data_IF_435431857938
#
_entry.id   IF_435431857938
#
_cell.length_a   1.000
_cell.length_b   1.000
_cell.length_c   1.000
_cell.angle_alpha   90.00
_cell.angle_beta   90.00
_cell.angle_gamma   90.00
#
_symmetry.space_group_name_H-M   'P 1'
#
loop_
_entity.id
_entity.type
_entity.pdbx_description
1 polymer ?
#
# COMPACT_ATOMS: atom_id res chain seq x y z
N UNK A 1 -18.57 3.05 7.91
CA UNK A 1 -18.41 3.17 6.59
C UNK A 1 -19.39 4.46 5.71
N UNK A 2 -20.88 4.08 6.53
CA UNK A 2 -21.74 5.35 5.72
C UNK A 2 -21.39 6.89 6.02
N UNK A 3 -21.10 6.86 7.70
CA UNK A 3 -20.92 8.49 8.55
C UNK A 3 -19.66 8.76 7.66
N UNK A 4 -17.86 8.02 7.24
CA UNK A 4 -17.54 8.62 6.42
C UNK A 4 -18.04 8.98 5.26
N UNK A 5 -18.57 8.61 4.37
CA UNK A 5 -19.57 9.10 2.77
C UNK A 5 -20.29 10.19 3.43
N UNK A 6 -21.04 10.39 4.36
CA UNK A 6 -21.83 11.41 4.46
C UNK A 6 -21.21 12.46 4.70
N UNK A 7 -20.13 12.42 5.64
CA UNK A 7 -19.39 13.14 5.89
C UNK A 7 -18.52 14.18 4.96
N UNK A 8 -17.93 13.39 4.43
CA UNK A 8 -17.18 13.74 2.61
C UNK A 8 -18.49 14.27 2.00
N UNK A 9 -19.05 13.79 1.95
CA UNK A 9 -20.55 14.41 0.94
C UNK A 9 -20.38 15.82 0.81
N UNK A 10 -21.23 15.96 2.29
CA UNK A 10 -21.57 17.01 2.88
C UNK A 10 -20.39 18.54 2.83
N UNK A 11 -19.28 18.31 3.44
CA UNK A 11 -18.20 18.65 3.56
C UNK A 11 -17.95 19.22 2.06
N UNK A 12 -18.19 18.38 1.29
CA UNK A 12 -17.96 19.01 -0.34
C UNK A 12 -19.33 19.91 -0.91
N UNK A 13 -20.63 19.53 -0.29
CA UNK A 13 -21.85 20.41 -0.47
C UNK A 13 -21.51 21.15 -0.09
N UNK A 14 -21.02 21.48 1.03
CA UNK A 14 -20.77 23.21 1.79
C UNK A 14 -20.02 23.94 0.52
N UNK A 15 -19.75 23.58 0.11
CA UNK A 15 -18.79 24.54 -0.36
C UNK A 15 -19.24 25.65 -1.94
N UNK A 16 -20.73 24.81 -2.16
CA UNK A 16 -21.75 25.30 -3.12
C UNK A 16 -22.55 26.59 -2.59
N UNK A 17 -22.40 27.89 -2.80
CA UNK A 17 -23.09 28.89 -2.75
C UNK A 17 -25.30 28.77 -2.54
N UNK A 18 -24.79 28.15 -3.85
CA UNK A 18 -26.29 27.76 -4.37
C UNK A 18 -27.20 26.80 -3.72
N UNK A 19 -26.78 26.18 -2.70
CA UNK A 19 -27.44 25.41 -1.60
C UNK A 19 -26.85 26.38 -0.04
N UNK A 20 -26.98 27.39 -0.23
CA UNK A 20 -26.77 28.05 1.17
C UNK A 20 -27.98 27.92 2.07
N UNK A 21 -29.43 27.59 1.69
CA UNK A 21 -30.38 27.25 2.39
C UNK A 21 -30.30 25.89 3.14
N UNK A 22 -29.64 25.01 2.81
CA UNK A 22 -29.36 23.95 3.25
C UNK A 22 -27.99 23.68 4.15
N UNK A 23 -27.55 25.03 4.80
CA UNK A 23 -26.16 24.61 5.49
C UNK A 23 -26.75 24.79 6.87
N UNK A 24 -27.18 25.30 7.22
CA UNK A 24 -27.62 24.37 8.87
C UNK A 24 -27.56 23.01 9.15
N UNK A 25 -28.77 22.60 7.71
CA UNK A 25 -28.69 20.75 7.90
C UNK A 25 -27.19 20.39 7.66
N UNK A 26 -26.64 20.90 6.63
CA UNK A 26 -25.48 20.27 6.66
C UNK A 26 -24.33 20.60 7.58
N UNK A 27 -24.50 21.52 8.37
CA UNK A 27 -23.68 21.92 10.24
C UNK A 27 -24.14 20.88 10.36
N UNK A 28 -25.25 20.59 11.05
CA UNK A 28 -25.85 19.34 11.97
C UNK A 28 -25.40 18.01 11.83
N UNK A 29 -25.61 17.62 10.69
CA UNK A 29 -24.95 16.09 9.80
C UNK A 29 -22.79 16.17 10.27
N UNK A 30 -22.90 17.47 9.81
CA UNK A 30 -21.09 17.82 9.79
C UNK A 30 -20.83 17.11 11.75
N UNK A 31 -21.59 17.92 12.86
CA UNK A 31 -21.57 18.21 13.60
C UNK A 31 -21.61 16.45 14.54
N UNK A 32 -22.70 15.60 14.35
CA UNK A 32 -22.90 14.29 14.33
C UNK A 32 -22.42 14.02 13.67
N UNK A 33 -21.96 13.45 12.85
CA UNK A 33 -20.91 12.54 12.15
C UNK A 33 -19.23 13.21 12.74
N UNK A 34 -19.12 14.09 13.33
CA UNK A 34 -17.49 14.43 13.70
C UNK A 34 -17.43 13.75 15.52
N UNK A 35 -19.01 13.99 16.08
CA UNK A 35 -19.52 13.50 17.50
C UNK A 35 -19.04 12.00 17.53
N UNK A 36 -19.69 11.08 16.48
CA UNK A 36 -19.51 10.00 16.14
C UNK A 36 -18.08 9.48 16.22
N UNK A 37 -17.53 9.86 15.81
CA UNK A 37 -15.81 9.90 15.45
C UNK A 37 -14.92 10.68 16.92
N UNK A 38 -15.73 11.06 17.39
CA UNK A 38 -14.98 11.20 18.67
C UNK A 38 -15.21 10.11 19.25
N UNK A 39 -16.32 9.79 19.34
CA UNK A 39 -16.67 8.20 20.33
C UNK A 39 -15.88 7.19 20.18
N UNK A 40 -16.13 7.55 18.77
CA UNK A 40 -15.23 5.62 17.81
C UNK A 40 -13.63 6.04 18.27
N UNK A 41 -12.96 7.33 18.12
CA UNK A 41 -11.51 7.59 18.57
C UNK A 41 -11.13 7.25 20.46
N UNK A 42 -12.14 7.42 21.26
CA UNK A 42 -12.28 7.10 22.31
C UNK A 42 -12.39 6.18 22.85
N UNK A 43 -13.32 4.88 22.07
CA UNK A 43 -13.24 3.78 22.51
C UNK A 43 -11.90 2.75 21.78
N UNK A 44 -11.23 3.19 20.55
CA UNK A 44 -9.86 2.86 20.09
C UNK A 44 -9.33 2.84 20.72
N UNK A 45 -8.75 4.55 21.25
CA UNK A 45 -7.85 4.32 22.31
C UNK A 45 -8.11 3.63 23.80
N UNK A 46 -9.49 3.61 24.21
CA UNK A 46 -9.55 2.40 25.30
C UNK A 46 -9.34 0.81 24.99
N UNK A 47 -9.65 0.25 23.76
CA UNK A 47 -9.50 -0.95 23.37
C UNK A 47 -8.37 -1.15 22.78
N UNK A 48 -6.98 0.00 22.64
CA UNK A 48 -5.54 -0.31 22.29
C UNK A 48 -5.44 -1.43 22.62
N UNK A 49 -5.17 -2.12 23.93
CA UNK A 49 -4.59 -3.14 24.63
C UNK A 49 -5.02 -4.21 24.01
N UNK A 50 -6.18 -4.29 23.14
CA UNK A 50 -6.07 -5.83 22.45
C UNK A 50 -5.66 -5.88 21.33
N UNK A 51 -5.11 -4.33 20.44
CA UNK A 51 -4.80 -4.27 19.10
C UNK A 51 -3.32 -4.40 19.27
N UNK A 52 -2.46 -4.36 20.47
CA UNK A 52 -1.28 -4.33 20.80
C UNK A 52 -1.31 -5.60 21.86
N UNK A 53 -1.31 -7.13 21.90
CA UNK A 53 -1.22 -7.71 22.69
C UNK A 53 0.18 -8.38 23.36
N UNK A 54 0.44 -7.87 24.66
CA UNK A 54 1.72 -8.25 25.20
C UNK A 54 2.48 -6.71 25.54
N UNK A 55 2.03 -5.67 25.17
CA UNK A 55 2.12 -4.15 25.93
C UNK A 55 1.50 -4.17 26.74
N UNK A 56 2.04 -3.07 28.00
CA UNK A 56 1.59 -2.61 28.87
C UNK A 56 0.38 -1.53 28.24
N UNK A 57 -0.81 -1.20 28.94
CA UNK A 57 -2.06 -0.78 28.80
C UNK A 57 -1.49 0.36 27.91
N UNK A 58 -0.92 1.60 28.97
CA UNK A 58 0.16 2.88 28.36
C UNK A 58 0.43 2.92 27.39
N UNK A 59 1.40 2.17 26.98
CA UNK A 59 2.50 1.82 25.92
C UNK A 59 1.76 1.34 24.77
N UNK A 60 0.47 0.69 24.63
CA UNK A 60 -0.36 0.25 23.78
C UNK A 60 -1.27 1.63 23.52
N UNK A 61 -1.67 2.23 24.44
CA UNK A 61 -2.24 3.24 24.00
C UNK A 61 -1.63 4.68 23.57
N UNK A 62 -0.50 4.73 23.89
CA UNK A 62 0.93 5.58 23.52
C UNK A 62 0.94 5.64 22.06
N UNK A 63 1.11 4.00 21.51
CA UNK A 63 1.37 3.43 20.22
C UNK A 63 0.47 4.04 19.13
N UNK A 64 -0.89 3.33 19.53
CA UNK A 64 -1.98 3.60 19.09
C UNK A 64 -1.82 5.23 18.53
N UNK A 65 -2.19 6.07 19.51
CA UNK A 65 -1.81 7.38 19.26
C UNK A 65 -1.01 8.19 18.36
N UNK A 66 0.56 7.52 18.29
CA UNK A 66 1.18 7.59 17.19
C UNK A 66 1.08 6.88 15.93
N UNK A 67 0.51 6.22 15.57
CA UNK A 67 0.25 5.08 14.63
C UNK A 67 -0.80 5.84 13.69
N UNK A 68 -0.53 5.16 12.51
CA UNK A 68 -1.04 6.05 11.26
C UNK A 68 -2.79 6.18 11.09
N UNK A 69 -3.18 5.31 11.93
CA UNK A 69 -4.36 5.25 12.20
C UNK A 69 -4.91 6.18 13.08
N UNK A 70 -4.45 5.95 14.50
CA UNK A 70 -4.72 7.35 15.35
C UNK A 70 -4.27 8.78 15.07
N UNK A 71 -3.06 9.14 14.03
CA UNK A 71 -3.09 10.31 13.67
C UNK A 71 -4.43 10.45 12.66
N UNK A 72 -4.27 9.71 11.65
CA UNK A 72 -5.63 10.08 11.01
C UNK A 72 -7.03 10.30 11.21
N UNK A 73 -7.54 9.64 12.48
CA UNK A 73 -8.64 9.27 13.78
C UNK A 73 -8.01 10.92 14.12
N UNK A 74 -7.40 11.74 15.17
CA UNK A 74 -6.74 12.85 15.17
C UNK A 74 -7.41 14.41 14.68
N UNK A 75 -6.57 13.58 12.90
CA UNK A 75 -6.90 14.83 12.25
C UNK A 75 -8.45 15.15 11.63
N UNK A 76 -9.04 13.95 12.19
CA UNK A 76 -10.70 14.28 11.10
C UNK A 76 -10.95 14.96 12.14
N UNK A 77 -10.80 15.15 13.65
CA UNK A 77 -11.39 15.09 14.62
C UNK A 77 -11.56 16.81 14.94
N UNK A 78 -9.69 17.14 14.94
CA UNK A 78 -9.24 18.36 15.30
C UNK A 78 -9.76 19.84 14.62
N UNK A 79 -10.08 19.80 13.23
CA UNK A 79 -10.41 20.91 12.57
C UNK A 79 -12.12 21.17 12.90
N UNK A 80 -12.70 20.43 13.62
CA UNK A 80 -14.01 20.94 14.49
C UNK A 80 -13.81 21.97 15.31
N UNK A 81 -13.04 21.56 16.39
CA UNK A 81 -12.67 22.28 17.48
C UNK A 81 -11.95 23.57 17.42
N UNK A 82 -11.16 23.67 16.25
CA UNK A 82 -10.58 25.02 16.09
C UNK A 82 -11.20 25.77 14.44
N UNK A 83 -12.68 26.39 14.66
CA UNK A 83 -13.09 26.37 13.69
C UNK A 83 -12.97 28.17 13.48
N UNK A 84 -12.64 28.79 14.13
CA UNK A 84 -12.22 30.23 13.85
C UNK A 84 -10.59 30.61 13.24
N UNK A 85 -10.04 31.16 12.30
CA UNK A 85 -9.43 31.80 12.47
C UNK A 85 -8.23 31.24 10.95
N UNK A 86 -7.73 30.00 11.33
CA UNK A 86 -6.59 29.63 10.24
C UNK A 86 -6.73 28.83 9.19
N UNK A 87 -6.62 29.33 8.29
CA UNK A 87 -7.06 28.99 6.78
C UNK A 87 -5.79 27.23 7.15
N UNK A 88 -4.74 26.76 7.55
CA UNK A 88 -4.74 25.44 7.85
C UNK A 88 -5.34 24.24 8.74
N UNK A 89 -6.36 24.68 9.26
CA UNK A 89 -7.45 24.06 10.14
C UNK A 89 -8.34 23.47 9.34
N UNK A 90 -8.81 24.85 8.08
CA UNK A 90 -9.88 24.24 7.16
C UNK A 90 -9.37 23.44 5.87
N UNK A 91 -8.32 23.33 5.79
CA UNK A 91 -7.37 22.42 5.04
C UNK A 91 -7.58 20.95 5.60
N UNK A 92 -7.16 20.81 7.11
CA UNK A 92 -6.77 19.66 7.37
C UNK A 92 -8.57 18.81 7.27
N UNK A 93 -9.56 19.78 7.20
CA UNK A 93 -10.88 18.81 6.87
C UNK A 93 -11.14 17.92 5.08
N UNK A 94 -9.41 17.65 4.70
CA UNK A 94 -9.83 17.49 3.36
C UNK A 94 -9.09 15.77 3.87
N UNK A 95 -8.03 16.10 5.48
CA UNK A 95 -7.56 14.92 5.89
C UNK A 95 -8.70 13.93 6.05
N UNK A 96 -9.77 14.11 5.95
CA UNK A 96 -11.09 13.29 6.45
C UNK A 96 -11.13 12.04 4.99
N UNK A 97 -10.50 12.86 4.31
CA UNK A 97 -10.35 11.83 2.81
C UNK A 97 -9.40 10.51 2.90
N UNK A 98 -8.64 10.57 3.93
CA UNK A 98 -7.45 9.32 4.65
C UNK A 98 -8.11 8.38 5.59
N UNK A 99 -10.20 8.85 5.88
CA UNK A 99 -10.64 7.88 6.40
C UNK A 99 -10.97 6.48 5.30
N UNK A 100 -11.15 6.95 4.22
CA UNK A 100 -11.77 5.89 3.21
C UNK A 100 -10.45 4.84 3.10
N UNK A 101 -9.12 5.02 3.26
CA UNK A 101 -7.86 4.49 3.53
C UNK A 101 -8.47 3.19 4.30
N UNK A 102 -9.03 3.26 5.22
CA UNK A 102 -9.71 2.06 6.20
C UNK A 102 -10.60 1.18 5.59
N UNK A 103 -11.33 1.54 4.46
CA UNK A 103 -12.10 0.94 3.72
C UNK A 103 -11.91 -0.10 2.90
N UNK A 104 -10.41 0.31 2.47
CA UNK A 104 -9.59 -0.70 1.32
C UNK A 104 -8.83 -1.75 2.44
N UNK A 105 -8.29 -1.15 3.28
CA UNK A 105 -7.55 -2.12 4.15
C UNK A 105 -8.51 -3.93 4.78
N UNK A 106 -9.62 -3.80 4.10
CA UNK A 106 -10.58 -5.07 3.95
C UNK A 106 -9.86 -6.04 2.80
N UNK A 107 -9.68 -5.46 1.85
CA UNK A 107 -9.45 -5.76 0.20
C UNK A 107 -8.15 -6.03 0.07
N UNK A 108 -7.65 -7.16 -0.35
CA UNK A 108 -6.70 -8.13 -0.48
C UNK A 108 -5.46 -7.14 -1.70
N UNK A 109 -6.24 -6.13 -2.91
CA UNK A 109 -6.01 -5.10 -3.42
C UNK A 109 -5.31 -4.46 -3.08
N UNK A 110 -6.07 -4.08 -2.02
CA UNK A 110 -4.99 -2.77 -1.41
C UNK A 110 -3.78 -3.10 -0.57
N UNK A 111 -3.43 -4.49 -0.14
CA UNK A 111 -2.31 -4.94 0.45
C UNK A 111 -1.38 -4.92 -0.65
N UNK A 112 -2.17 -5.18 -1.65
CA UNK A 112 -0.66 -5.73 -2.75
C UNK A 112 -0.01 -4.47 -3.31
N UNK A 113 -1.27 -3.18 -3.48
CA UNK A 113 -0.45 -1.98 -3.55
C UNK A 113 0.53 -1.74 -2.57
N UNK A 114 0.37 -1.46 -1.14
CA UNK A 114 1.33 -1.09 -0.17
C UNK A 114 2.24 -2.12 -0.46
N UNK A 115 2.52 -3.41 -0.50
CA UNK A 115 3.12 -4.36 -0.53
C UNK A 115 4.80 -4.05 -1.46
N UNK A 116 3.89 -3.76 -2.52
CA UNK A 116 4.70 -3.58 -4.11
C UNK A 116 5.63 -1.99 -3.67
N UNK A 117 4.60 -0.65 -3.07
CA UNK A 117 5.12 0.15 -2.76
C UNK A 117 6.50 0.73 -1.75
N UNK A 118 6.19 -0.69 -1.23
CA UNK A 118 7.69 -0.78 0.40
C UNK A 118 8.20 -1.36 -0.45
N UNK A 119 7.91 -2.87 -0.92
CA UNK A 119 9.26 -3.69 -1.79
C UNK A 119 10.18 -2.90 -2.33
N UNK A 120 9.41 -1.61 -3.18
CA UNK A 120 10.02 -1.30 -3.77
C UNK A 120 10.74 0.12 -4.21
N UNK A 121 10.23 0.80 -2.31
CA UNK A 121 10.88 1.92 -2.19
C UNK A 121 11.82 2.30 -2.43
N UNK A 122 12.70 1.96 -2.23
CA UNK A 122 14.20 2.40 -2.57
C UNK A 122 14.70 2.37 -3.94
N UNK A 123 13.87 2.20 -4.99
CA UNK A 123 14.22 1.84 -5.89
C UNK A 123 13.45 3.17 -6.69
N UNK A 124 11.73 3.20 -6.21
CA UNK A 124 11.22 4.43 -6.10
C UNK A 124 12.08 5.83 -5.66
N UNK A 125 12.22 5.74 -4.70
CA UNK A 125 12.64 7.01 -4.40
C UNK A 125 14.08 7.23 -4.97
N UNK A 126 14.83 6.52 -5.67
CA UNK A 126 16.35 6.96 -6.26
C UNK A 126 15.54 7.21 -7.03
N UNK A 127 14.72 6.59 -8.06
CA UNK A 127 14.02 7.68 -9.69
C UNK A 127 13.37 8.74 -9.21
N UNK A 128 12.66 9.05 -7.97
CA UNK A 128 12.09 10.38 -7.81
C UNK A 128 13.50 11.47 -7.38
N UNK A 129 14.38 11.18 -6.88
CA UNK A 129 15.32 11.88 -6.99
C UNK A 129 16.03 12.38 -8.24
N UNK A 130 16.24 11.31 -8.97
CA UNK A 130 16.84 11.51 -10.66
C UNK A 130 15.94 12.64 -11.09
N UNK A 131 14.12 12.68 -11.05
CA UNK A 131 13.28 13.13 -11.31
C UNK A 131 13.54 14.85 -10.61
N UNK A 132 14.09 14.98 -9.45
CA UNK A 132 14.02 16.24 -8.95
C UNK A 132 15.48 16.85 -9.27
N UNK A 133 16.51 16.27 -9.54
CA UNK A 133 17.62 16.45 -10.13
C UNK A 133 17.39 17.25 -11.59
N UNK A 134 17.23 16.59 -12.12
CA UNK A 134 16.38 16.64 -13.76
C UNK A 134 15.87 17.92 -13.79
N UNK A 135 14.53 18.03 -12.66
CA UNK A 135 13.72 19.05 -12.58
C UNK A 135 14.63 20.44 -12.07
N UNK A 136 15.48 20.82 -10.92
CA UNK A 136 16.20 21.89 -10.59
C UNK A 136 17.03 21.82 -11.72
N UNK A 137 17.63 21.05 -12.40
CA UNK A 137 19.04 21.56 -13.60
C UNK A 137 18.25 22.08 -14.79
N UNK A 138 16.93 21.58 -14.91
CA UNK A 138 15.63 22.26 -15.98
C UNK A 138 15.54 23.24 -15.84
N UNK A 139 15.65 23.75 -14.61
CA UNK A 139 14.94 25.02 -13.65
C UNK A 139 16.16 26.21 -14.36
N UNK A 140 17.21 25.79 -13.69
CA UNK A 140 18.35 26.63 -13.45
C UNK A 140 19.24 27.01 -14.80
N UNK A 141 18.98 26.09 -15.92
CA UNK A 141 19.04 26.33 -17.82
C UNK A 141 18.14 27.16 -17.81
N UNK A 142 16.57 27.17 -17.50
CA UNK A 142 15.60 27.83 -18.16
C UNK A 142 15.50 29.21 -17.68
N UNK A 143 15.81 29.05 -16.39
CA UNK A 143 16.09 30.72 -15.71
C UNK A 143 17.43 31.54 -16.70
N UNK A 144 18.67 31.03 -17.14
CA UNK A 144 19.82 31.45 -17.65
C UNK A 144 19.55 32.04 -18.64
N UNK A 145 18.44 31.35 -19.80
CA UNK A 145 18.37 31.41 -20.53
C UNK A 145 17.19 32.90 -21.05
N UNK A 146 16.15 32.14 -20.47
CA UNK A 146 14.78 32.86 -20.43
C UNK A 146 14.71 34.56 -20.17
N UNK A 147 15.15 34.53 -18.06
CA UNK A 147 14.94 35.43 -17.51
C UNK A 147 15.40 37.15 -18.29
N UNK A 148 16.51 36.99 -18.57
CA UNK A 148 16.79 38.46 -19.70
C UNK A 148 15.47 38.82 -20.84
N UNK A 149 14.64 37.76 -21.37
CA UNK A 149 13.68 38.28 -22.26
C UNK A 149 12.59 38.07 -21.40
N UNK A 150 12.55 37.57 -20.82
CA UNK A 150 10.79 37.89 -19.91
C UNK A 150 11.26 37.51 -18.33
N UNK A 151 11.65 38.75 -17.75
CA UNK A 151 11.97 38.67 -16.33
C UNK A 151 11.04 38.80 -15.51
N UNK A 152 9.62 39.31 -15.92
CA UNK A 152 8.76 39.17 -14.97
C UNK A 152 8.46 37.52 -14.86
N UNK A 153 8.33 36.93 -15.93
CA UNK A 153 7.88 35.46 -16.16
C UNK A 153 8.76 34.72 -15.47
N UNK A 154 9.88 34.53 -15.89
CA UNK A 154 11.19 33.95 -15.16
C UNK A 154 12.09 34.91 -14.14
N UNK A 155 11.42 35.05 -12.74
CA UNK A 155 11.76 35.86 -11.98
C UNK A 155 13.02 35.46 -10.99
N UNK A 156 12.60 34.34 -11.38
CA UNK A 156 14.25 33.50 -10.44
C UNK A 156 13.99 32.11 -10.41
N UNK A 157 14.72 31.45 -9.63
CA UNK A 157 15.25 30.14 -10.10
C UNK A 157 13.61 29.14 -9.83
N UNK A 158 12.57 29.47 -8.53
CA UNK A 158 11.63 29.03 -8.36
C UNK A 158 10.62 28.70 -9.43
N UNK A 159 10.38 30.07 -10.03
CA UNK A 159 9.82 30.09 -11.56
C UNK A 159 9.94 29.16 -12.50
N UNK A 160 10.96 29.14 -12.56
CA UNK A 160 12.11 27.92 -13.50
C UNK A 160 11.43 26.24 -13.17
N UNK A 161 11.22 26.68 -11.85
CA UNK A 161 10.70 25.02 -10.82
C UNK A 161 9.26 24.73 -11.32
N UNK A 162 8.73 25.60 -11.58
CA UNK A 162 7.74 25.77 -11.55
C UNK A 162 6.95 25.15 -12.93
N UNK A 163 7.88 25.87 -14.59
CA UNK A 163 7.81 25.41 -15.52
C UNK A 163 8.16 24.39 -15.80
N UNK A 164 9.41 23.43 -15.03
CA UNK A 164 10.20 22.64 -15.64
C UNK A 164 8.80 21.16 -14.48
N UNK A 165 8.73 21.35 -13.58
CA UNK A 165 7.52 20.34 -13.11
C UNK A 165 6.54 20.39 -14.18
N UNK A 166 5.82 21.32 -14.62
CA UNK A 166 4.89 21.46 -15.40
C UNK A 166 5.06 20.25 -16.93
N UNK A 167 6.34 20.71 -17.43
CA UNK A 167 6.73 20.12 -18.55
C UNK A 167 7.32 18.72 -18.09
N UNK A 168 8.44 18.43 -17.28
CA UNK A 168 8.58 17.23 -16.96
C UNK A 168 7.72 16.11 -16.70
N UNK A 169 6.59 16.91 -16.11
CA UNK A 169 5.53 15.93 -15.75
C UNK A 169 4.16 15.95 -16.47
N UNK A 170 4.45 16.22 -17.92
CA UNK A 170 3.67 16.42 -18.75
C UNK A 170 2.54 17.12 -18.79
N UNK A 171 1.89 17.64 -17.40
CA UNK A 171 0.97 18.68 -17.65
C UNK A 171 0.63 20.20 -18.04
N UNK A 172 1.53 20.16 -18.53
CA UNK A 172 2.02 21.91 -19.41
C UNK A 172 0.87 23.14 -19.30
N UNK A 173 0.45 23.66 -18.16
CA UNK A 173 -0.20 24.69 -17.87
C UNK A 173 -0.15 25.45 -19.09
N UNK A 174 1.06 25.97 -19.80
CA UNK A 174 1.27 26.93 -20.57
C UNK A 174 1.15 28.64 -20.18
N UNK A 175 1.13 28.83 -18.78
CA UNK A 175 1.37 30.25 -18.01
C UNK A 175 2.70 30.68 -17.88
N UNK A 176 3.96 29.62 -17.99
CA UNK A 176 5.57 29.74 -18.13
C UNK A 176 5.37 28.94 -19.25
N UNK A 177 6.14 29.81 -20.59
CA UNK A 177 6.63 29.40 -21.59
C UNK A 177 7.98 29.96 -22.24
N UNK A 178 8.95 28.93 -22.60
CA UNK A 178 10.55 30.17 -23.42
C UNK A 178 10.00 30.79 -24.93
N UNK A 179 10.60 31.61 -24.63
CA UNK A 179 10.33 32.89 -26.08
C UNK A 179 11.41 32.53 -26.48
N UNK A 180 12.38 32.58 -26.07
CA UNK A 180 13.63 32.96 -26.72
C UNK A 180 13.87 31.18 -27.91
N UNK A 181 15.03 31.33 -28.86
CA UNK A 181 15.26 30.46 -29.46
C UNK A 181 15.81 29.35 -29.11
N UNK A 182 16.79 30.04 -28.11
CA UNK A 182 17.52 28.57 -27.38
C UNK A 182 16.73 27.79 -26.25
N UNK A 183 16.21 29.31 -25.53
CA UNK A 183 15.20 28.40 -24.83
C UNK A 183 13.92 27.51 -25.38
N UNK A 184 13.45 27.73 -26.47
CA UNK A 184 12.85 26.81 -27.18
C UNK A 184 13.43 25.04 -27.22
N UNK A 185 14.49 25.30 -28.19
CA UNK A 185 15.56 24.21 -27.92
C UNK A 185 15.96 23.17 -26.88
N UNK A 186 15.99 23.63 -26.14
CA UNK A 186 16.23 22.95 -24.32
C UNK A 186 15.02 22.73 -23.80
N UNK A 187 13.75 23.27 -24.27
CA UNK A 187 12.80 23.27 -23.99
C UNK A 187 12.40 21.61 -23.92
N UNK A 188 12.66 21.26 -26.16
CA UNK A 188 12.69 20.29 -26.54
C UNK A 188 13.48 18.67 -25.74
N UNK A 189 14.22 19.45 -25.50
CA UNK A 189 15.27 18.11 -25.16
C UNK A 189 15.56 18.06 -23.93
N UNK A 190 14.70 18.92 -22.71
CA UNK A 190 13.95 19.05 -21.71
C UNK A 190 13.11 18.18 -21.54
N UNK A 191 12.05 18.21 -22.56
CA UNK A 191 11.00 17.53 -22.68
C UNK A 191 11.01 16.11 -22.54
N UNK A 192 12.19 15.74 -23.91
CA UNK A 192 12.41 14.23 -24.20
C UNK A 192 12.70 13.59 -22.84
N UNK A 193 13.72 14.13 -22.04
CA UNK A 193 14.83 13.72 -20.51
C UNK A 193 13.29 13.31 -20.14
N UNK A 194 12.48 14.42 -19.46
CA UNK A 194 11.47 14.37 -18.82
C UNK A 194 10.44 13.11 -18.65
N UNK A 195 10.25 12.53 -19.97
CA UNK A 195 8.85 11.78 -20.71
C UNK A 195 9.74 10.79 -20.38
N UNK A 196 11.10 10.18 -20.21
CA UNK A 196 11.60 9.20 -19.84
C UNK A 196 12.08 8.82 -18.99
N UNK A 197 12.49 10.18 -17.57
CA UNK A 197 12.78 9.73 -16.37
C UNK A 197 11.65 9.59 -15.85
N UNK A 198 10.18 10.04 -15.94
CA UNK A 198 9.10 9.70 -15.63
C UNK A 198 8.38 8.42 -15.94
N UNK A 199 8.94 7.93 -17.00
CA UNK A 199 8.23 6.51 -17.00
C UNK A 199 9.27 5.63 -16.24
N UNK A 200 10.58 5.93 -15.46
CA UNK A 200 11.34 4.47 -14.89
C UNK A 200 10.46 4.47 -13.51
N UNK A 201 9.88 5.38 -12.64
CA UNK A 201 9.08 5.55 -11.61
C UNK A 201 7.92 4.22 -11.75
N UNK A 202 7.19 4.85 -12.63
CA UNK A 202 6.30 4.01 -13.35
C UNK A 202 6.70 2.47 -13.34
N UNK A 203 7.74 2.40 -14.58
CA UNK A 203 8.01 0.88 -15.20
C UNK A 203 8.14 0.20 -13.67
N UNK A 204 8.69 0.65 -12.31
CA UNK A 204 9.44 0.06 -11.53
C UNK A 204 7.76 -0.56 -10.85
N UNK A 205 6.97 0.40 -10.52
CA UNK A 205 5.82 0.24 -9.86
C UNK A 205 5.11 -1.15 -10.41
N UNK A 206 4.83 -1.19 -11.84
CA UNK A 206 4.21 -1.81 -12.84
C UNK A 206 4.71 -3.31 -12.35
N UNK A 207 6.63 -3.65 -12.73
CA UNK A 207 7.01 -4.35 -12.83
C UNK A 207 6.99 -5.30 -11.01
N UNK A 208 6.78 -4.65 -10.44
CA UNK A 208 6.23 -4.86 -9.14
C UNK A 208 5.01 -5.41 -8.96
N UNK A 209 3.79 -4.44 -9.48
CA UNK A 209 2.28 -5.39 -9.69
C UNK A 209 2.59 -6.58 -10.27
N UNK A 210 3.46 -6.98 -11.30
CA UNK A 210 3.17 -8.26 -12.45
C UNK A 210 4.11 -9.24 -11.28
N UNK A 211 5.26 -9.20 -10.49
CA UNK A 211 6.14 -10.04 -9.75
C UNK A 211 5.00 -10.15 -8.47
N UNK A 212 4.25 -9.81 -7.75
CA UNK A 212 3.66 -9.81 -6.62
C UNK A 212 2.01 -11.07 -7.56
N UNK A 213 1.73 -10.53 -8.03
CA UNK A 213 0.24 -11.83 -9.20
C UNK A 213 1.31 -13.20 -9.67
N UNK A 214 2.50 -12.73 -10.04
CA UNK A 214 3.63 -14.04 -9.86
C UNK A 214 3.77 -14.60 -9.22
N UNK A 215 3.85 -14.53 -8.03
CA UNK A 215 4.19 -14.83 -6.81
C UNK A 215 2.71 -15.80 -6.10
N UNK A 216 1.51 -15.09 -6.40
CA UNK A 216 0.45 -15.12 -6.02
C UNK A 216 0.07 -16.92 -6.40
N UNK A 217 0.17 -16.42 -8.13
CA UNK A 217 0.01 -17.36 -8.85
C UNK A 217 0.80 -18.79 -8.91
N UNK A 218 2.07 -18.58 -8.56
CA UNK A 218 3.22 -19.86 -8.08
C UNK A 218 2.69 -20.47 -6.76
N UNK A 219 2.18 -19.63 -5.83
CA UNK A 219 1.95 -20.24 -4.76
C UNK A 219 0.70 -21.02 -4.88
N UNK A 220 -0.50 -20.38 -5.36
CA UNK A 220 -1.63 -21.11 -5.83
C UNK A 220 -1.34 -22.48 -6.66
N UNK A 221 -0.08 -22.43 -7.63
CA UNK A 221 -0.20 -23.86 -8.33
C UNK A 221 0.29 -24.64 -7.60
N UNK A 222 1.29 -24.43 -6.79
CA UNK A 222 2.31 -25.08 -6.22
C UNK A 222 1.06 -25.96 -5.00
N UNK A 223 0.01 -25.07 -4.31
CA UNK A 223 -0.94 -25.88 -3.60
C UNK A 223 -1.83 -26.84 -4.21
N UNK A 224 -2.06 -25.84 -5.52
CA UNK A 224 -3.09 -27.47 -6.83
C UNK A 224 -2.68 -28.37 -6.61
N UNK A 225 -1.29 -28.08 -7.32
CA UNK A 225 -0.37 -29.76 -7.50
C UNK A 225 0.07 -30.37 -6.30
N UNK A 226 0.20 -29.85 -5.45
CA UNK A 226 0.44 -30.72 -3.71
C UNK A 226 -0.86 -31.34 -3.68
N UNK A 227 -2.10 -30.75 -3.15
CA UNK A 227 -2.85 -31.11 -2.68
C UNK A 227 -3.23 -32.48 -3.83
N UNK A 228 -3.35 -32.45 -5.18
CA UNK A 228 -3.74 -33.38 -5.61
C UNK A 228 -3.33 -35.06 -5.33
N UNK A 229 -1.86 -35.00 -4.77
CA UNK A 229 -1.18 -36.26 -4.72
C UNK A 229 -0.27 -36.56 -3.61
N UNK A 230 -1.38 -35.92 -2.27
CA UNK A 230 -1.13 -35.97 -0.85
C UNK A 230 -2.22 -36.66 -0.27
N UNK A 231 -1.83 -37.69 0.66
CA UNK A 231 -2.99 -38.06 1.18
C UNK A 231 -2.52 -38.35 2.78
N UNK A 232 -3.32 -38.51 3.32
CA UNK A 232 -3.44 -39.52 4.81
C UNK A 232 -3.76 -40.61 4.99
N UNK A 233 -2.95 -41.29 5.39
CA UNK A 233 -3.41 -42.31 5.74
C UNK A 233 -3.17 -43.13 7.05
N UNK A 234 -3.87 -43.31 7.85
CA UNK A 234 -3.84 -44.39 9.45
C UNK A 234 -3.23 -45.55 9.11
N UNK A 235 -1.83 -45.45 9.92
CA UNK A 235 -1.49 -46.43 10.01
C UNK A 235 -2.38 -47.81 10.74
N UNK A 236 -3.13 -48.95 10.12
CA UNK A 236 -3.31 -50.59 10.30
C UNK A 236 -2.19 -51.50 11.23
N UNK A 237 -3.00 -52.56 10.97
CA UNK A 237 -1.80 -53.81 11.20
C UNK A 237 -0.74 -54.11 9.93
N UNK A 238 -1.85 -53.49 8.64
CA UNK A 238 -0.37 -54.03 7.02
C UNK A 238 0.73 -53.38 7.35
N UNK A 239 0.60 -52.30 7.89
CA UNK A 239 1.97 -51.31 7.82
C UNK A 239 2.59 -50.90 9.35
N UNK A 240 1.98 -51.44 9.88
CA UNK A 240 2.44 -51.33 11.80
C UNK A 240 3.61 -52.31 11.75
N UNK A 241 5.01 -51.63 11.93
CA UNK A 241 6.01 -52.71 12.30
C UNK A 241 6.98 -53.18 10.69
N UNK A 242 6.81 -52.35 10.01
CA UNK A 242 7.37 -51.96 8.62
C UNK A 242 8.23 -50.42 8.80
N UNK A 243 9.52 -50.72 7.90
CA UNK A 243 10.38 -49.47 8.00
C UNK A 243 9.36 -48.63 6.84
N UNK A 244 9.72 -47.06 6.74
CA UNK A 244 9.81 -46.36 5.71
C UNK A 244 10.05 -46.69 4.30
N UNK A 245 11.23 -47.17 4.48
CA UNK A 245 11.85 -47.81 3.17
C UNK A 245 10.98 -48.70 2.35
N UNK A 246 10.51 -49.83 3.32
CA UNK A 246 10.01 -51.07 2.61
C UNK A 246 8.44 -50.60 2.31
N UNK A 247 7.75 -49.73 3.01
CA UNK A 247 6.57 -48.87 2.73
C UNK A 247 6.64 -48.49 1.03
N UNK A 248 7.63 -47.49 1.14
CA UNK A 248 7.67 -46.16 -0.17
C UNK A 248 8.46 -47.44 -1.14
N UNK A 249 9.10 -48.40 -0.85
CA UNK A 249 9.32 -49.19 -2.24
C UNK A 249 7.73 -50.04 -2.77
N UNK A 250 7.47 -50.45 -1.89
CA UNK A 250 6.00 -51.63 -2.16
C UNK A 250 5.07 -50.77 -2.67
N UNK A 251 4.82 -50.00 -1.85
CA UNK A 251 3.42 -48.50 -2.68
C UNK A 251 3.41 -47.47 -3.59
N UNK A 252 5.09 -47.28 -4.08
CA UNK A 252 5.10 -46.23 -4.86
C UNK A 252 4.98 -44.87 -4.49
N UNK A 253 5.10 -45.02 -3.16
CA UNK A 253 4.74 -43.39 -2.60
C UNK A 253 6.36 -42.81 -1.89
N UNK A 254 5.65 -41.73 -1.78
CA UNK A 254 7.55 -41.03 -0.56
C UNK A 254 6.31 -40.15 0.62
N UNK A 255 6.80 -40.97 1.57
CA UNK A 255 5.98 -40.47 3.05
C UNK A 255 6.88 -38.60 3.52
N UNK A 256 6.17 -37.99 3.57
CA UNK A 256 6.42 -37.10 3.87
C UNK A 256 6.11 -36.79 5.42
N UNK A 257 5.63 -36.93 6.88
CA UNK A 257 5.44 -36.86 7.81
C UNK A 257 5.25 -38.04 8.51
N UNK A 258 4.83 -38.07 9.65
CA UNK A 258 4.40 -38.87 10.51
C UNK A 258 3.78 -38.53 11.55
N UNK A 259 2.46 -38.22 11.76
CA UNK A 259 1.96 -37.65 13.31
C UNK A 259 1.67 -39.23 14.47
N UNK A 260 2.42 -39.00 15.47
CA UNK A 260 2.11 -39.82 16.00
C UNK A 260 2.07 -39.14 17.95
N UNK A 261 0.93 -39.86 18.10
CA UNK A 261 0.02 -38.87 18.88
C UNK A 261 0.15 -37.49 19.31
N UNK A 262 0.73 -36.55 19.52
CA UNK A 262 1.17 -35.00 19.72
C UNK A 262 2.09 -34.51 19.01
N UNK A 263 3.19 -35.74 18.36
CA UNK A 263 4.28 -35.02 17.59
C UNK A 263 4.62 -35.58 16.39
N UNK A 264 5.01 -34.66 15.84
CA UNK A 264 5.48 -34.70 14.19
C UNK A 264 6.74 -35.06 13.93
N UNK A 265 7.00 -36.21 13.40
CA UNK A 265 8.05 -36.95 13.07
C UNK A 265 8.45 -37.16 12.00
N UNK A 266 9.60 -36.37 11.34
CA UNK A 266 10.34 -36.25 10.28
C UNK A 266 10.63 -37.75 9.61
N UNK A 267 10.75 -38.34 8.88
CA UNK A 267 10.64 -39.53 8.27
C UNK A 267 12.07 -40.16 8.26
N UNK A 268 12.68 -41.14 8.57
CA UNK A 268 13.98 -41.73 8.12
C UNK A 268 13.71 -43.42 7.65
N UNK A 269 14.65 -43.73 7.04
CA UNK A 269 14.27 -45.28 6.37
C UNK A 269 14.31 -45.85 7.10
N UNK A 270 14.98 -46.31 8.00
CA UNK A 270 14.79 -47.42 9.51
C UNK A 270 13.66 -46.58 10.52
N UNK A 271 12.98 -45.36 10.39
CA UNK A 271 11.93 -45.15 11.08
C UNK A 271 11.04 -46.22 10.97
N UNK A 272 10.36 -47.30 11.86
CA UNK A 272 9.44 -47.94 11.76
C UNK A 272 8.02 -47.39 12.33
N UNK A 273 6.99 -47.46 11.61
CA UNK A 273 5.74 -47.22 12.19
C UNK A 273 5.07 -48.04 12.91
N UNK A 274 4.29 -47.14 13.66
CA UNK A 274 3.25 -47.71 14.84
C UNK A 274 1.89 -47.74 14.58
N UNK A 275 1.17 -48.69 15.34
CA UNK A 275 -0.30 -48.96 15.16
C UNK A 275 -0.68 -47.18 15.69
N UNK A 276 -1.97 -46.59 14.53
CA UNK A 276 -2.57 -45.71 14.99
C UNK A 276 -1.65 -44.35 14.26
N UNK A 277 -0.30 -44.62 13.87
CA UNK A 277 0.43 -43.28 13.08
C UNK A 277 -0.50 -42.69 12.21
N UNK A 278 -0.14 -41.84 11.92
CA UNK A 278 -1.13 -41.12 10.89
C UNK A 278 0.22 -40.79 9.37
N UNK A 279 0.23 -40.88 8.80
CA UNK A 279 1.43 -40.85 7.60
C UNK A 279 0.75 -39.93 6.45
N UNK A 280 1.57 -39.05 6.42
CA UNK A 280 1.48 -37.89 4.66
C UNK A 280 2.23 -38.38 3.63
N UNK A 281 1.34 -39.48 2.78
CA UNK A 281 2.04 -39.55 1.50
C UNK A 281 1.61 -38.88 0.55
N UNK A 282 2.62 -39.20 -0.61
CA UNK A 282 3.05 -38.30 -1.90
C UNK A 282 2.80 -39.81 -2.90
N UNK A 283 1.93 -39.84 -4.05
CA UNK A 283 1.86 -41.17 -4.97
C UNK A 283 3.39 -40.37 -5.74
N UNK A 284 5.07 -41.41 -6.06
CA UNK A 284 5.59 -41.26 -6.55
C UNK A 284 5.36 -41.36 -8.53
N UNK A 285 4.92 -39.49 -8.71
CA UNK A 285 4.70 -39.67 -10.27
C UNK A 285 5.44 -40.56 -11.38
N UNK A 286 5.00 -41.26 -11.95
CA UNK A 286 5.91 -41.65 -12.89
C UNK A 286 5.83 -40.65 -13.83
N UNK A 287 6.98 -40.24 -13.90
CA UNK A 287 7.17 -39.30 -15.10
C UNK A 287 6.71 -39.91 -16.31
N UNK A 288 6.10 -39.57 -17.25
CA UNK A 288 6.37 -39.70 -18.73
C UNK A 288 7.75 -39.06 -19.54
#
# INVERSE_FOLDING_TARGET
TVTIVSNILVTFLLTFKELAFLFPLFKAIEYVTVGIFCVEYAVRIWTAEFLYPGMRKIKARYKFLVSFDGIVDLLTIVPVFFLSGFVIFRMLRVARIFHLFRLNAKYDSFNVITTVLFEKRNQIISSVFIVLILMLASSLCMYSVEHEAQPEVFKNAFSGIWWSMSTLLTVGYGDIYPVTTLGRVMAICIAYLGVGAVAIPTGIISAGFVEQYQRKSNILNIRQADIKDIAEIFVDKRYAGKTIEEIEESDQVSIFLILRDDLSILPQKDTILKLHDIIVIRGKNKGY
#
